data_IF_099592760574
#
_entry.id   IF_099592760574
#
_cell.length_a   1.000
_cell.length_b   1.000
_cell.length_c   1.000
_cell.angle_alpha   90.00
_cell.angle_beta   90.00
_cell.angle_gamma   90.00
#
_symmetry.space_group_name_H-M   'P 1'
#
loop_
_entity.id
_entity.type
_entity.pdbx_description
1 polymer ?
#
# COMPACT_ATOMS: atom_id res chain seq x y z
N UNK A 1 -20.48 12.25 13.99
CA UNK A 1 -20.99 12.02 12.93
C UNK A 1 -19.72 10.51 12.80
N UNK A 2 -20.74 9.11 12.43
CA UNK A 2 -19.85 8.37 12.44
C UNK A 2 -18.89 8.23 10.82
N UNK A 3 -17.70 7.57 11.25
CA UNK A 3 -16.56 7.02 10.24
C UNK A 3 -16.80 6.01 9.75
N UNK A 4 -17.66 5.38 9.61
CA UNK A 4 -17.90 3.88 9.62
C UNK A 4 -18.92 3.42 7.98
N UNK A 5 -18.96 4.52 7.22
CA UNK A 5 -19.96 3.57 6.13
C UNK A 5 -20.03 3.05 5.32
N UNK A 6 -19.43 1.79 5.99
CA UNK A 6 -19.16 0.66 5.64
C UNK A 6 -20.67 -0.07 6.79
N UNK A 7 -22.19 -0.98 5.63
CA UNK A 7 -23.09 -1.66 5.75
C UNK A 7 -22.81 -2.86 5.84
N UNK A 8 -23.33 -3.56 7.21
CA UNK A 8 -22.91 -5.43 7.02
C UNK A 8 -23.92 -5.97 6.13
N UNK A 9 -23.31 -6.83 5.38
CA UNK A 9 -24.69 -7.86 4.81
C UNK A 9 -25.27 -8.45 5.44
N UNK A 10 -26.58 -8.84 5.37
CA UNK A 10 -27.49 -9.69 6.26
C UNK A 10 -27.26 -10.78 5.62
N UNK A 11 -26.77 -11.99 6.80
CA UNK A 11 -26.65 -13.52 6.20
C UNK A 11 -27.72 -13.92 7.32
N UNK A 12 -29.40 -13.97 6.84
CA UNK A 12 -30.30 -14.79 7.52
C UNK A 12 -29.84 -16.48 7.27
N UNK A 13 -29.44 -17.33 8.30
CA UNK A 13 -29.22 -18.48 8.14
C UNK A 13 -30.53 -19.11 8.84
N UNK A 14 -31.53 -20.05 8.50
CA UNK A 14 -32.28 -20.74 8.60
C UNK A 14 -31.74 -22.23 8.71
N UNK A 15 -32.06 -22.59 9.93
CA UNK A 15 -31.86 -23.99 10.85
C UNK A 15 -33.16 -24.40 10.63
N UNK A 16 -32.93 -25.96 9.90
CA UNK A 16 -33.90 -27.50 9.47
C UNK A 16 -33.27 -28.10 10.26
N UNK A 17 -34.11 -28.51 11.93
CA UNK A 17 -33.88 -29.71 12.55
C UNK A 17 -34.65 -30.40 11.67
N UNK A 18 -33.95 -32.05 12.02
CA UNK A 18 -34.51 -33.37 11.60
C UNK A 18 -33.87 -34.24 12.60
N UNK A 19 -34.91 -35.25 13.07
CA UNK A 19 -34.88 -35.89 14.47
C UNK A 19 -33.71 -37.65 14.21
N UNK A 20 -33.79 -37.19 15.44
CA UNK A 20 -33.12 -38.69 15.98
C UNK A 20 -33.62 -40.22 15.64
N UNK A 21 -32.85 -40.95 15.51
CA UNK A 21 -33.16 -42.65 15.29
C UNK A 21 -31.88 -43.46 15.97
N UNK A 22 -32.24 -43.94 16.67
CA UNK A 22 -31.54 -44.98 17.99
C UNK A 22 -30.66 -46.82 17.80
N UNK A 23 -29.94 -47.03 18.31
CA UNK A 23 -29.30 -48.31 18.77
C UNK A 23 -28.80 -49.33 17.24
N UNK A 24 -27.90 -50.23 17.67
CA UNK A 24 -26.97 -50.19 18.89
C UNK A 24 -25.50 -51.17 18.07
N UNK A 25 -24.49 -50.86 19.00
CA UNK A 25 -23.36 -52.04 19.63
C UNK A 25 -22.81 -52.98 18.60
N UNK A 26 -21.20 -53.15 18.22
CA UNK A 26 -21.25 -53.85 18.28
C UNK A 26 -19.23 -53.42 18.81
N UNK A 27 -18.60 -53.36 19.71
CA UNK A 27 -16.90 -53.13 20.09
C UNK A 27 -15.93 -54.32 19.15
N UNK A 28 -14.86 -52.95 17.94
CA UNK A 28 -13.37 -53.84 18.09
C UNK A 28 -12.35 -52.70 18.63
N UNK A 29 -11.89 -53.36 19.20
CA UNK A 29 -10.54 -51.95 19.83
C UNK A 29 -9.82 -52.18 19.33
N UNK A 30 -9.48 -51.53 18.23
CA UNK A 30 -8.50 -50.93 17.29
C UNK A 30 -7.43 -49.67 18.13
N UNK A 31 -6.26 -49.82 18.68
CA UNK A 31 -5.42 -49.31 19.02
C UNK A 31 -4.77 -47.98 17.51
N UNK A 32 -5.41 -47.09 18.18
CA UNK A 32 -5.47 -46.23 17.06
C UNK A 32 -4.06 -45.13 17.89
N UNK A 33 -3.26 -45.10 17.17
CA UNK A 33 -2.07 -44.47 17.21
C UNK A 33 -2.72 -42.82 17.07
N UNK A 34 -2.23 -42.38 18.27
CA UNK A 34 -3.38 -40.90 18.14
C UNK A 34 -2.27 -40.26 17.32
N UNK A 35 -2.49 -39.32 16.29
CA UNK A 35 -0.97 -38.41 15.83
C UNK A 35 -1.32 -37.08 16.91
N UNK A 36 0.00 -36.98 17.31
CA UNK A 36 0.42 -36.06 18.23
C UNK A 36 -0.14 -34.34 17.44
N UNK A 37 -1.33 -34.21 17.21
CA UNK A 37 -1.69 -32.48 17.17
C UNK A 37 -0.71 -31.96 17.83
N UNK A 38 0.30 -31.36 16.89
CA UNK A 38 1.37 -30.20 17.39
C UNK A 38 -0.10 -29.00 17.34
N UNK A 39 -0.38 -29.13 19.05
CA UNK A 39 -1.19 -27.87 18.85
C UNK A 39 -0.67 -26.88 18.84
N UNK A 40 -0.71 -26.00 17.95
CA UNK A 40 -0.27 -24.15 17.68
C UNK A 40 -0.31 -23.74 18.89
N UNK A 41 0.72 -23.21 19.92
CA UNK A 41 0.85 -22.74 20.91
C UNK A 41 -0.86 -21.29 20.60
N UNK A 42 -1.90 -21.39 20.74
CA UNK A 42 -2.64 -19.91 21.43
C UNK A 42 -1.42 -19.41 22.24
N UNK A 43 -0.49 -18.20 21.79
CA UNK A 43 -0.44 -17.49 22.73
C UNK A 43 -1.24 -16.93 23.53
N UNK A 44 -1.15 -17.40 24.57
CA UNK A 44 -2.33 -16.69 25.69
C UNK A 44 -2.02 -15.46 25.54
N UNK A 45 -2.89 -14.58 25.04
CA UNK A 45 -2.80 -12.99 25.49
C UNK A 45 -2.64 -12.88 26.43
N UNK A 46 -2.07 -12.97 27.69
CA UNK A 46 -2.11 -13.15 29.35
C UNK A 46 -1.61 -11.04 29.43
N UNK A 47 -1.80 -10.96 30.83
CA UNK A 47 -1.39 -9.46 31.57
C UNK A 47 0.10 -8.70 30.99
N UNK A 48 1.09 -9.92 30.62
CA UNK A 48 2.53 -9.13 29.62
C UNK A 48 1.45 -8.29 28.64
N UNK A 49 1.27 -9.65 28.30
CA UNK A 49 1.39 -9.31 26.34
C UNK A 49 -0.14 -7.86 26.47
N UNK A 50 -0.77 -7.87 27.13
CA UNK A 50 -1.80 -6.37 27.03
C UNK A 50 -0.76 -5.38 27.92
N UNK A 51 -0.50 -5.52 29.03
CA UNK A 51 0.71 -4.68 29.61
C UNK A 51 1.69 -3.49 27.86
N UNK A 52 2.15 -5.02 27.25
CA UNK A 52 3.25 -4.61 26.50
C UNK A 52 2.25 -3.67 25.50
N UNK A 53 1.25 -3.95 24.88
CA UNK A 53 0.13 -3.21 23.76
C UNK A 53 0.18 -1.87 24.45
N UNK A 54 -0.59 -2.04 26.07
CA UNK A 54 -1.07 -0.63 26.50
C UNK A 54 0.55 0.41 26.63
N UNK A 55 1.41 -0.30 26.31
CA UNK A 55 2.57 0.83 26.82
C UNK A 55 3.27 1.21 25.16
N UNK A 56 3.20 0.37 24.69
CA UNK A 56 2.91 0.76 22.94
C UNK A 56 2.47 1.90 22.53
N UNK A 57 0.82 2.02 22.66
CA UNK A 57 -0.04 2.81 22.85
C UNK A 57 0.17 4.44 23.59
N UNK A 58 0.70 4.23 24.46
CA UNK A 58 1.09 5.24 25.45
C UNK A 58 2.42 6.09 24.84
N UNK A 59 3.46 5.57 24.23
CA UNK A 59 4.45 5.78 23.97
C UNK A 59 4.45 6.51 22.37
N UNK A 60 3.25 5.91 21.58
CA UNK A 60 2.62 6.36 20.30
C UNK A 60 2.10 7.83 20.53
N UNK A 61 1.20 7.86 21.84
CA UNK A 61 0.41 8.86 21.77
C UNK A 61 1.10 10.01 22.45
N UNK A 62 2.51 10.08 23.48
CA UNK A 62 3.27 10.79 24.03
C UNK A 62 4.06 11.62 22.28
N UNK A 63 4.16 11.13 21.58
CA UNK A 63 5.20 11.33 20.54
C UNK A 63 4.16 12.10 19.24
N UNK A 64 2.54 11.34 19.11
CA UNK A 64 1.39 12.24 18.54
C UNK A 64 1.29 13.48 19.28
N UNK A 65 1.04 13.47 20.62
CA UNK A 65 0.63 14.88 21.36
C UNK A 65 1.70 15.93 20.97
N UNK A 66 3.19 15.59 20.88
CA UNK A 66 4.04 16.43 20.59
C UNK A 66 4.33 16.92 19.34
N UNK A 67 4.03 15.78 18.16
CA UNK A 67 4.78 15.69 16.28
C UNK A 67 3.57 16.39 15.80
N UNK A 68 2.91 15.74 15.40
CA UNK A 68 1.48 16.19 15.11
C UNK A 68 1.37 17.43 14.75
N UNK A 69 0.61 17.66 13.40
CA UNK A 69 0.84 19.12 12.86
C UNK A 69 0.23 19.77 13.50
N UNK A 70 -1.16 19.52 13.74
CA UNK A 70 -1.96 20.05 13.90
C UNK A 70 -2.67 20.54 15.34
N UNK A 71 -2.11 20.69 16.04
CA UNK A 71 -2.74 20.71 17.74
C UNK A 71 -3.61 20.63 18.30
N UNK A 72 -4.97 20.78 17.54
CA UNK A 72 -6.08 20.39 17.92
C UNK A 72 -6.83 18.96 17.28
N UNK A 73 -5.49 18.24 16.17
CA UNK A 73 -6.08 17.20 15.94
C UNK A 73 -7.49 16.85 15.08
N UNK A 74 -7.60 17.83 14.29
CA UNK A 74 -9.21 18.23 13.88
C UNK A 74 -9.90 18.03 14.38
N UNK A 75 -9.92 18.53 15.79
CA UNK A 75 -10.98 18.40 16.68
C UNK A 75 -11.28 17.24 17.33
N UNK A 76 -10.58 16.38 17.25
CA UNK A 76 -10.59 14.47 17.81
C UNK A 76 -10.36 15.01 19.52
N UNK A 77 -10.65 14.44 20.46
CA UNK A 77 -10.14 14.29 21.63
C UNK A 77 -9.48 13.08 21.81
N UNK A 78 -8.10 13.27 21.29
CA UNK A 78 -7.32 12.46 21.50
C UNK A 78 -7.11 11.57 22.60
N UNK A 79 -7.37 12.67 24.15
CA UNK A 79 -6.84 11.51 25.71
C UNK A 79 -8.04 10.63 25.26
N UNK A 80 -9.62 11.21 25.13
CA UNK A 80 -10.39 9.90 25.18
C UNK A 80 -10.65 8.80 24.49
N UNK A 81 -10.48 9.51 23.16
CA UNK A 81 -9.78 8.14 22.43
C UNK A 81 -8.55 6.88 22.41
N UNK A 82 -7.77 7.70 22.75
CA UNK A 82 -6.55 6.36 23.49
C UNK A 82 -7.36 5.80 24.67
N UNK A 83 -7.79 6.41 25.47
CA UNK A 83 -8.18 5.72 26.39
C UNK A 83 -9.12 5.33 26.26
N UNK A 84 -10.13 4.87 25.08
CA UNK A 84 -10.83 4.13 24.56
C UNK A 84 -10.24 2.19 24.08
N UNK A 85 -9.27 3.19 23.32
CA UNK A 85 -8.10 2.15 22.84
C UNK A 85 -7.48 1.24 23.56
N UNK A 86 -6.93 2.25 25.11
CA UNK A 86 -6.88 1.17 25.97
C UNK A 86 -7.51 0.14 26.74
N UNK A 87 -8.80 0.72 26.90
CA UNK A 87 -9.59 -0.30 27.85
C UNK A 87 -9.66 -1.65 26.25
N UNK A 88 -9.94 -1.08 25.28
CA UNK A 88 -10.18 -2.33 24.06
C UNK A 88 -8.70 -3.06 24.14
N UNK A 89 -7.65 -2.49 24.23
CA UNK A 89 -6.64 -3.68 24.35
C UNK A 89 -6.88 -4.26 26.12
N UNK A 90 -6.95 -3.98 26.75
CA UNK A 90 -6.94 -5.10 28.06
C UNK A 90 -8.21 -6.19 27.70
N UNK A 91 -9.36 -5.48 26.78
CA UNK A 91 -10.07 -6.55 26.49
C UNK A 91 -9.97 -7.22 25.30
N UNK A 92 -8.90 -6.81 24.70
CA UNK A 92 -8.60 -8.36 23.66
C UNK A 92 -8.05 -9.56 23.73
N UNK A 93 -8.41 -10.18 22.67
CA UNK A 93 -8.31 -11.48 22.75
C UNK A 93 -6.74 -12.18 22.71
N UNK A 94 -6.19 -11.39 21.61
CA UNK A 94 -4.80 -11.71 21.06
C UNK A 94 -4.16 -10.43 20.77
N UNK A 95 -2.67 -10.37 20.32
CA UNK A 95 -2.00 -9.40 19.72
C UNK A 95 -2.31 -8.93 18.76
N UNK A 96 -3.19 -9.38 17.80
CA UNK A 96 -3.88 -9.07 16.20
C UNK A 96 -4.97 -8.03 16.53
N UNK A 97 -5.79 -7.91 17.79
CA UNK A 97 -7.17 -6.95 18.03
C UNK A 97 -6.46 -5.86 18.90
N UNK A 98 -5.83 -6.34 19.75
CA UNK A 98 -4.94 -4.86 20.10
C UNK A 98 -4.04 -4.31 19.47
N UNK A 99 -3.19 -4.77 18.51
CA UNK A 99 -2.48 -3.53 17.16
C UNK A 99 -3.93 -3.04 16.27
N UNK A 100 -5.10 -3.81 16.13
CA UNK A 100 -5.97 -3.42 15.16
C UNK A 100 -6.88 -2.52 15.97
N UNK A 101 -6.78 -2.23 17.32
CA UNK A 101 -7.10 -1.03 18.26
C UNK A 101 -6.27 0.19 18.76
N UNK A 102 -4.73 -0.39 18.47
CA UNK A 102 -3.72 0.76 18.54
C UNK A 102 -3.80 1.72 16.86
N UNK A 103 -4.05 0.95 16.11
CA UNK A 103 -4.07 1.64 14.28
C UNK A 103 -5.44 1.99 14.46
N UNK A 104 -6.44 1.78 14.98
CA UNK A 104 -7.84 2.41 15.14
C UNK A 104 -7.58 3.70 15.89
N UNK A 105 -6.98 3.95 16.79
CA UNK A 105 -6.44 5.46 17.58
C UNK A 105 -6.00 6.04 16.85
N UNK A 106 -5.11 6.05 16.06
CA UNK A 106 -4.09 6.68 14.83
C UNK A 106 -5.64 7.25 13.58
N UNK A 107 -5.81 6.10 13.33
CA UNK A 107 -6.35 6.21 12.02
C UNK A 107 -7.89 7.04 12.02
N UNK A 108 -8.42 7.44 13.73
CA UNK A 108 -9.00 8.55 13.91
C UNK A 108 -8.92 10.10 13.43
N UNK A 109 -7.84 9.78 12.95
CA UNK A 109 -7.00 11.16 12.84
C UNK A 109 -7.39 11.78 11.40
N UNK A 110 -7.69 10.37 10.52
CA UNK A 110 -8.44 10.76 9.49
C UNK A 110 -7.40 11.77 8.55
N UNK A 111 -5.80 11.32 8.90
CA UNK A 111 -5.00 11.78 7.52
C UNK A 111 -4.70 10.25 6.67
N UNK A 112 -3.78 10.82 5.68
CA UNK A 112 -3.55 9.09 4.80
C UNK A 112 -1.51 8.96 5.53
N UNK A 113 -0.72 9.57 6.56
CA UNK A 113 -0.09 9.29 7.28
C UNK A 113 0.33 9.01 8.07
N UNK A 114 -0.24 9.44 9.17
CA UNK A 114 -0.59 8.95 10.49
C UNK A 114 -1.31 7.70 10.57
N UNK A 115 -0.01 6.33 11.15
CA UNK A 115 -0.88 5.16 11.36
C UNK A 115 0.61 4.07 11.70
N UNK A 116 -0.11 3.35 12.41
CA UNK A 116 1.04 2.19 13.25
C UNK A 116 1.74 1.22 12.51
N UNK A 117 2.78 1.24 12.61
CA UNK A 117 3.64 0.17 12.49
C UNK A 117 3.70 -0.91 13.48
N UNK A 118 3.26 -2.50 13.00
CA UNK A 118 3.21 -3.22 14.24
C UNK A 118 4.27 -3.84 14.29
N UNK A 119 4.92 -4.70 15.06
CA UNK A 119 5.86 -5.43 14.86
C UNK A 119 5.95 -6.43 14.15
N UNK A 120 7.32 -6.57 13.17
CA UNK A 120 6.97 -7.86 11.93
C UNK A 120 6.91 -9.06 12.86
N UNK A 121 6.33 -9.75 12.12
CA UNK A 121 5.90 -11.23 12.27
C UNK A 121 6.49 -12.27 11.72
N UNK A 122 6.44 -13.99 12.94
CA UNK A 122 7.48 -15.07 12.41
C UNK A 122 6.93 -14.93 10.60
N UNK A 123 5.79 -14.96 10.74
CA UNK A 123 5.15 -15.51 9.32
C UNK A 123 4.39 -14.74 8.33
N UNK A 124 4.13 -13.92 7.54
CA UNK A 124 3.79 -13.48 6.26
C UNK A 124 2.44 -14.21 5.72
N UNK A 125 1.31 -13.81 5.62
CA UNK A 125 0.60 -14.59 4.51
C UNK A 125 0.49 -13.38 2.93
N UNK A 126 0.62 -14.76 2.17
CA UNK A 126 0.61 -14.28 0.36
C UNK A 126 -1.01 -14.80 -0.21
N UNK A 127 -1.55 -13.67 -0.30
CA UNK A 127 -3.31 -14.32 -0.95
C UNK A 127 -2.65 -14.56 -2.39
N UNK A 128 -1.78 -14.15 -2.81
CA UNK A 128 -1.58 -14.89 -4.20
C UNK A 128 -2.55 -13.95 -5.47
N UNK A 129 -2.76 -12.49 -5.12
CA UNK A 129 -3.16 -11.44 -5.96
C UNK A 129 -2.90 -10.19 -5.25
N UNK A 130 -3.45 -9.40 -6.22
CA UNK A 130 -3.41 -8.23 -6.11
C UNK A 130 -4.37 -6.78 -6.51
N UNK A 131 -5.23 -6.31 -5.86
CA UNK A 131 -6.07 -5.23 -5.49
C UNK A 131 -5.48 -4.03 -6.57
N UNK A 132 -6.26 -3.21 -7.03
CA UNK A 132 -6.39 -1.67 -7.60
C UNK A 132 -7.59 -1.29 -7.94
N UNK A 133 -7.32 0.12 -7.26
CA UNK A 133 -8.63 1.01 -7.14
C UNK A 133 -8.39 1.78 -8.81
N UNK A 134 -9.65 1.43 -9.24
CA UNK A 134 -9.90 1.84 -10.90
C UNK A 134 -11.26 2.52 -11.07
N UNK A 135 -11.09 4.11 -11.35
CA UNK A 135 -12.38 5.01 -12.03
C UNK A 135 -12.33 6.00 -10.30
N UNK A 136 -14.02 5.60 -10.20
CA UNK A 136 -14.44 6.95 -9.21
C UNK A 136 -14.60 6.10 -7.46
N UNK A 137 -14.80 4.42 -7.84
CA UNK A 137 -15.16 3.74 -6.64
C UNK A 137 -14.95 2.58 -6.86
N UNK A 138 -15.02 1.84 -7.58
CA UNK A 138 -14.25 0.39 -8.39
C UNK A 138 -13.03 0.11 -7.92
N UNK A 139 -12.93 -1.64 -6.75
CA UNK A 139 -11.80 -2.20 -6.91
C UNK A 139 -11.63 -3.42 -8.30
N UNK A 140 -10.35 -3.89 -8.56
CA UNK A 140 -10.07 -4.81 -9.20
C UNK A 140 -9.31 -5.85 -8.74
N UNK A 141 -9.24 -7.16 -9.60
CA UNK A 141 -7.90 -7.97 -9.34
C UNK A 141 -7.18 -7.31 -10.72
N UNK A 142 -6.21 -7.24 -10.34
CA UNK A 142 -5.29 -6.28 -11.04
C UNK A 142 -4.17 -7.76 -11.60
N UNK A 143 -3.90 -8.46 -10.92
CA UNK A 143 -2.95 -9.73 -11.37
C UNK A 143 -3.35 -10.66 -10.32
N UNK A 144 -3.19 -12.04 -10.95
CA UNK A 144 -3.40 -13.50 -9.72
C UNK A 144 -1.83 -14.05 -10.43
N UNK A 145 -1.32 -14.06 -9.01
CA UNK A 145 0.09 -15.19 -8.83
C UNK A 145 0.18 -16.25 -9.60
N UNK A 146 0.78 -16.70 -10.36
CA UNK A 146 0.40 -18.37 -11.08
C UNK A 146 1.19 -19.18 -9.96
N UNK A 147 0.04 -20.47 -9.80
CA UNK A 147 0.57 -21.66 -9.10
C UNK A 147 -0.04 -21.62 -7.26
N UNK A 148 -0.68 -20.12 -7.36
CA UNK A 148 -1.60 -19.99 -6.11
C UNK A 148 -2.66 -20.53 -5.93
N UNK A 149 -3.43 -20.57 -4.66
CA UNK A 149 -5.00 -21.28 -4.57
C UNK A 149 -6.01 -19.97 -5.10
N UNK A 150 -5.60 -18.70 -5.42
CA UNK A 150 -6.71 -17.73 -5.92
C UNK A 150 -6.49 -18.25 -7.30
N UNK A 151 -5.48 -18.82 -8.24
CA UNK A 151 -5.28 -19.00 -9.44
C UNK A 151 -5.92 -20.33 -10.10
N UNK A 152 -6.03 -21.35 -8.66
CA UNK A 152 -6.86 -22.62 -8.91
C UNK A 152 -8.06 -22.37 -8.86
N UNK A 153 -8.76 -21.55 -8.10
CA UNK A 153 -10.13 -21.37 -7.97
C UNK A 153 -10.57 -20.10 -8.45
N UNK A 154 -9.92 -19.99 -9.85
CA UNK A 154 -10.26 -19.49 -10.68
C UNK A 154 -10.83 -18.04 -10.50
N UNK A 155 -9.89 -17.26 -9.69
CA UNK A 155 -9.92 -15.83 -9.60
C UNK A 155 -8.91 -14.99 -11.06
N UNK A 156 -8.98 -13.82 -11.43
CA UNK A 156 -8.66 -13.50 -12.42
C UNK A 156 -8.58 -11.78 -12.53
N UNK A 157 -7.86 -11.72 -13.34
CA UNK A 157 -7.39 -9.66 -13.52
C UNK A 157 -8.29 -9.23 -13.98
N UNK A 158 -9.24 -8.30 -13.67
CA UNK A 158 -10.07 -7.76 -14.55
C UNK A 158 -11.88 -8.32 -13.46
N UNK A 159 -11.61 -9.04 -12.17
CA UNK A 159 -12.89 -9.53 -11.58
C UNK A 159 -12.83 -8.33 -10.54
N UNK A 160 -14.13 -7.21 -10.53
CA UNK A 160 -14.21 -6.49 -9.51
C UNK A 160 -14.35 -7.38 -8.71
N UNK A 161 -14.20 -6.87 -7.41
CA UNK A 161 -14.12 -6.97 -5.87
C UNK A 161 -14.90 -5.81 -5.39
N UNK A 162 -16.16 -6.74 -4.88
CA UNK A 162 -16.95 -6.02 -4.08
C UNK A 162 -16.91 -6.36 -2.93
N UNK A 163 -16.50 -6.93 -2.11
CA UNK A 163 -16.15 -7.54 -0.68
C UNK A 163 -15.32 -8.05 -0.86
N UNK A 164 -14.50 -7.77 0.73
CA UNK A 164 -13.78 -8.89 1.37
C UNK A 164 -13.88 -9.17 2.90
N UNK A 165 -14.39 -10.18 3.27
CA UNK A 165 -14.80 -11.00 4.35
C UNK A 165 -15.95 -9.91 4.86
N UNK A 166 -16.18 -9.36 5.45
CA UNK A 166 -17.40 -8.41 6.42
C UNK A 166 -17.45 -7.04 5.49
N UNK A 167 -16.19 -7.12 4.67
CA UNK A 167 -16.30 -5.08 4.54
C UNK A 167 -16.77 -4.88 2.72
N UNK A 168 -17.24 -4.33 2.53
CA UNK A 168 -17.14 -3.78 1.01
C UNK A 168 -15.67 -3.25 0.35
N UNK A 169 -15.60 -3.15 -0.77
CA UNK A 169 -14.09 -3.02 -1.27
C UNK A 169 -14.67 -1.89 -1.75
N UNK A 170 -13.97 -0.69 -2.20
CA UNK A 170 -13.84 0.80 -2.49
C UNK A 170 -13.09 1.38 -2.63
N UNK A 171 -13.00 2.16 -3.56
CA UNK A 171 -11.57 2.91 -3.97
C UNK A 171 -11.10 3.42 -2.38
N UNK A 172 -11.44 4.16 -1.80
CA UNK A 172 -11.54 4.97 -0.56
C UNK A 172 -10.92 4.28 0.31
N UNK A 173 -11.40 3.09 0.66
CA UNK A 173 -11.13 1.97 2.33
C UNK A 173 -9.77 0.47 1.26
N UNK A 174 -9.73 0.65 0.28
CA UNK A 174 -8.62 -0.33 -0.23
C UNK A 174 -7.40 -0.19 0.44
N UNK A 175 -6.67 0.88 1.40
CA UNK A 175 -5.46 0.98 1.51
C UNK A 175 -5.81 0.18 2.97
N UNK A 176 -7.07 0.91 3.73
CA UNK A 176 -7.12 0.12 4.87
C UNK A 176 -7.17 -1.15 4.80
N UNK A 177 -8.29 -1.89 4.11
CA UNK A 177 -8.36 -3.46 3.71
C UNK A 177 -6.63 -4.18 3.63
N UNK A 178 -5.86 -3.13 2.63
CA UNK A 178 -4.86 -4.28 2.55
C UNK A 178 -3.75 -4.13 3.60
N UNK A 179 -4.20 -3.11 4.40
CA UNK A 179 -2.95 -2.19 5.88
C UNK A 179 -3.58 -3.74 6.67
N UNK A 180 -5.03 -3.40 7.34
CA UNK A 180 -6.06 -4.86 7.97
C UNK A 180 -5.34 -6.12 7.83
N UNK A 181 -5.49 -6.63 6.10
CA UNK A 181 -5.06 -7.87 6.16
C UNK A 181 -3.42 -8.26 6.08
N UNK A 182 -2.90 -7.62 5.45
CA UNK A 182 -1.28 -7.43 5.17
C UNK A 182 -0.63 -7.43 6.69
N UNK A 183 -0.52 -6.43 7.16
CA UNK A 183 0.11 -5.96 8.53
C UNK A 183 -0.73 -6.22 10.09
N UNK A 184 -2.13 -5.89 10.13
CA UNK A 184 -2.47 -5.75 11.41
C UNK A 184 -3.24 -7.15 11.78
N UNK A 185 -4.01 -7.81 11.07
CA UNK A 185 -4.71 -9.04 11.30
C UNK A 185 -5.12 -9.98 9.72
N UNK A 186 -3.89 -10.78 9.44
CA UNK A 186 -3.71 -11.36 8.93
C UNK A 186 -4.61 -12.51 9.08
N UNK A 187 -4.93 -13.09 7.92
CA UNK A 187 -5.88 -14.77 8.50
C UNK A 187 -5.53 -15.53 6.90
N UNK A 188 -5.42 -16.63 7.56
CA UNK A 188 -5.22 -18.02 6.34
C UNK A 188 -5.78 -17.74 5.00
N UNK A 189 -6.88 -17.48 4.94
CA UNK A 189 -7.78 -17.08 4.04
C UNK A 189 -8.30 -15.63 4.03
N UNK A 190 -8.98 -15.37 2.80
CA UNK A 190 -10.02 -14.41 2.59
C UNK A 190 -11.06 -14.71 1.97
N UNK A 191 -12.30 -14.49 2.22
CA UNK A 191 -13.50 -14.50 1.65
C UNK A 191 -13.82 -13.24 0.24
N UNK A 192 -14.02 -13.50 -0.85
CA UNK A 192 -13.79 -12.31 -1.88
C UNK A 192 -15.34 -12.44 -2.51
N UNK A 193 -16.06 -11.62 -2.47
CA UNK A 193 -17.08 -11.27 -3.37
C UNK A 193 -16.74 -10.60 -4.79
N UNK A 194 -16.89 -10.91 -6.28
CA UNK A 194 -16.65 -10.77 -7.00
C UNK A 194 -17.93 -10.21 -8.00
N UNK A 195 -17.30 -9.63 -8.87
CA UNK A 195 -18.02 -9.94 -10.52
C UNK A 195 -17.24 -9.76 -11.43
N UNK A 196 -17.42 -10.92 -12.46
CA UNK A 196 -17.06 -11.16 -13.40
C UNK A 196 -16.68 -10.09 -14.27
N UNK A 197 -16.06 -9.39 -15.43
CA UNK A 197 -15.91 -8.76 -16.82
C UNK A 197 -17.14 -9.08 -17.28
N UNK A 198 -17.89 -9.91 -17.31
CA UNK A 198 -18.74 -10.69 -17.77
C UNK A 198 -20.43 -10.01 -16.73
N UNK A 199 -20.20 -9.61 -16.28
CA UNK A 199 -21.19 -9.64 -14.97
C UNK A 199 -21.42 -10.52 -14.05
N UNK A 200 -21.17 -11.70 -13.88
CA UNK A 200 -21.47 -12.24 -13.60
C UNK A 200 -20.46 -12.87 -11.37
N UNK A 201 -21.93 -12.59 -10.74
CA UNK A 201 -21.50 -13.07 -9.21
C UNK A 201 -20.43 -14.03 -9.25
N UNK A 202 -19.75 -14.03 -7.99
CA UNK A 202 -19.06 -15.22 -7.11
C UNK A 202 -18.40 -15.20 -6.04
N UNK A 203 -18.55 -16.14 -5.11
CA UNK A 203 -18.10 -16.17 -4.18
C UNK A 203 -16.69 -17.28 -3.98
N UNK A 204 -15.64 -16.48 -3.64
CA UNK A 204 -14.47 -17.58 -3.46
C UNK A 204 -13.80 -17.09 -2.08
N UNK A 205 -13.00 -18.23 -1.55
CA UNK A 205 -12.10 -18.21 -0.18
C UNK A 205 -11.26 -18.34 -0.97
N UNK A 206 -10.14 -17.73 -0.49
CA UNK A 206 -9.06 -17.69 -1.11
C UNK A 206 -7.99 -18.13 0.09
N UNK A 207 -7.21 -19.12 -0.06
CA UNK A 207 -6.09 -19.58 1.06
C UNK A 207 -5.28 -18.49 0.90
N UNK A 208 -4.14 -18.17 1.82
CA UNK A 208 -3.30 -17.59 1.88
C UNK A 208 -2.28 -18.71 1.91
N UNK A 209 -0.77 -18.06 1.44
CA UNK A 209 0.40 -19.24 1.86
C UNK A 209 1.40 -18.71 2.60
N UNK A 210 1.52 -19.26 3.48
CA UNK A 210 2.41 -18.56 4.51
C UNK A 210 3.55 -18.79 3.91
N UNK A 211 4.44 -17.46 4.54
CA UNK A 211 5.96 -17.14 4.17
C UNK A 211 6.73 -17.10 5.47
N UNK A 212 7.97 -17.31 5.79
CA UNK A 212 8.90 -16.97 7.12
C UNK A 212 8.70 -15.58 7.09
N UNK A 213 8.42 -14.96 7.63
CA UNK A 213 8.40 -13.51 7.56
C UNK A 213 10.24 -12.81 8.01
N UNK A 214 10.20 -11.72 8.46
CA UNK A 214 11.35 -11.08 8.90
C UNK A 214 11.76 -11.56 10.16
N UNK A 215 12.44 -12.41 10.95
CA UNK A 215 13.11 -12.79 12.14
C UNK A 215 13.95 -11.18 12.18
N UNK A 216 13.70 -10.57 13.30
CA UNK A 216 14.35 -10.13 13.85
C UNK A 216 15.83 -10.79 14.69
N UNK A 217 17.04 -10.49 13.88
CA UNK A 217 18.09 -11.48 14.49
C UNK A 217 18.07 -10.91 15.68
N UNK A 218 17.96 -12.17 16.45
CA UNK A 218 19.59 -12.07 17.65
C UNK A 218 20.28 -12.12 17.54
N UNK A 219 21.02 -10.75 17.71
CA UNK A 219 22.76 -10.63 16.75
C UNK A 219 23.45 -11.92 17.57
N UNK A 220 23.19 -12.90 18.67
CA UNK A 220 23.98 -13.84 19.35
C UNK A 220 23.49 -15.11 18.37
N UNK A 221 23.08 -15.29 17.36
CA UNK A 221 23.03 -15.99 16.53
C UNK A 221 23.28 -16.10 14.96
N UNK A 222 24.22 -15.61 14.17
CA UNK A 222 25.09 -14.75 13.72
C UNK A 222 25.21 -15.43 12.30
N UNK A 223 24.67 -16.14 11.93
CA UNK A 223 25.31 -16.77 10.75
C UNK A 223 24.26 -17.07 9.34
N UNK A 224 22.90 -17.86 9.81
CA UNK A 224 22.18 -17.74 9.17
C UNK A 224 21.35 -16.21 8.43
N UNK A 225 21.31 -15.37 9.77
CA UNK A 225 20.45 -14.55 8.84
C UNK A 225 20.87 -13.07 8.58
N UNK A 226 22.59 -13.18 8.22
CA UNK A 226 23.49 -12.00 7.11
C UNK A 226 22.80 -12.04 5.99
N UNK A 227 22.65 -13.33 5.75
CA UNK A 227 22.88 -13.90 4.01
C UNK A 227 21.27 -13.85 3.74
N UNK A 228 19.85 -14.18 4.68
CA UNK A 228 19.08 -13.52 4.86
C UNK A 228 18.09 -12.48 4.44
N UNK A 229 18.96 -11.60 5.23
CA UNK A 229 18.65 -10.24 5.20
C UNK A 229 18.77 -9.48 3.68
N UNK A 230 20.40 -10.11 3.62
CA UNK A 230 20.96 -9.73 2.45
C UNK A 230 20.06 -10.29 1.36
N UNK A 231 19.80 -11.18 0.90
CA UNK A 231 18.47 -11.55 0.11
C UNK A 231 17.29 -10.78 -0.13
N UNK A 232 16.49 -10.53 0.92
CA UNK A 232 15.51 -9.80 1.05
C UNK A 232 15.74 -8.42 0.43
N UNK A 233 16.83 -7.68 1.21
CA UNK A 233 17.50 -6.58 0.32
C UNK A 233 17.38 -6.07 -1.22
N UNK A 234 18.53 -7.48 -1.57
CA UNK A 234 18.19 -7.25 -3.01
C UNK A 234 16.87 -7.93 -3.90
N UNK A 235 16.29 -8.79 -3.01
CA UNK A 235 14.83 -8.96 -3.58
C UNK A 235 14.33 -7.48 -3.34
N UNK A 236 14.16 -6.98 -2.56
CA UNK A 236 13.51 -5.50 -2.50
C UNK A 236 13.76 -4.36 -3.17
N UNK A 237 15.80 -4.16 -3.47
CA UNK A 237 15.74 -3.35 -4.75
C UNK A 237 15.34 -3.93 -6.09
N UNK A 238 15.00 -5.44 -5.91
CA UNK A 238 14.59 -6.13 -7.65
C UNK A 238 13.63 -5.61 -8.43
N UNK A 239 12.25 -5.74 -6.86
CA UNK A 239 11.22 -5.50 -7.33
C UNK A 239 11.19 -4.02 -7.01
N UNK A 240 11.46 -2.98 -6.51
CA UNK A 240 11.57 -1.33 -6.65
C UNK A 240 12.73 -0.88 -7.75
N UNK A 241 13.52 -1.80 -8.18
CA UNK A 241 14.61 -0.97 -9.65
C UNK A 241 13.37 -0.51 -10.70
N UNK A 242 13.70 1.00 -10.97
CA UNK A 242 13.34 1.46 -12.20
C UNK A 242 13.26 0.86 -13.40
N UNK A 243 12.34 0.93 -14.27
CA UNK A 243 12.32 -0.45 -15.18
C UNK A 243 12.01 0.59 -16.71
N UNK A 244 12.44 -0.07 -17.87
CA UNK A 244 12.59 0.91 -19.21
C UNK A 244 12.71 -0.01 -19.93
N UNK A 245 11.69 0.80 -20.96
CA UNK A 245 11.29 0.14 -22.28
C UNK A 245 11.92 1.62 -23.39
N UNK A 246 11.75 1.31 -24.72
CA UNK A 246 12.05 2.00 -26.10
C UNK A 246 11.37 1.93 -26.81
N UNK A 247 10.85 2.96 -27.64
CA UNK A 247 9.65 2.61 -28.37
C UNK A 247 10.39 3.23 -29.59
N UNK A 248 11.45 2.56 -30.79
CA UNK A 248 12.22 3.37 -31.47
C UNK A 248 13.45 3.49 -30.69
N UNK A 249 13.81 4.64 -31.27
CA UNK A 249 15.22 5.11 -30.70
C UNK A 249 15.50 6.36 -30.15
N UNK A 250 14.08 6.87 -29.59
CA UNK A 250 13.84 8.51 -29.64
C UNK A 250 13.24 8.65 -28.40
N UNK A 251 12.06 7.28 -28.34
CA UNK A 251 11.27 7.29 -26.68
C UNK A 251 12.11 6.28 -25.81
N UNK A 252 11.91 6.92 -24.71
CA UNK A 252 11.92 5.87 -23.78
C UNK A 252 10.55 6.10 -22.41
N UNK A 253 9.82 4.85 -22.24
CA UNK A 253 9.37 4.69 -21.09
C UNK A 253 10.25 4.31 -19.80
N UNK A 254 9.40 5.24 -18.58
CA UNK A 254 10.37 4.89 -17.05
C UNK A 254 8.86 4.37 -16.36
N UNK A 255 9.20 3.01 -15.72
CA UNK A 255 8.35 2.85 -14.64
C UNK A 255 8.74 3.19 -13.57
N UNK A 256 8.75 3.55 -12.84
CA UNK A 256 9.23 4.49 -11.65
C UNK A 256 8.49 3.84 -10.49
N UNK A 257 9.11 2.45 -9.67
CA UNK A 257 8.21 1.63 -8.83
C UNK A 257 7.85 2.84 -7.20
N UNK A 258 9.37 3.44 -6.57
CA UNK A 258 8.60 4.37 -5.81
C UNK A 258 9.51 5.59 -5.77
N UNK A 259 9.83 6.12 -4.96
CA UNK A 259 11.00 7.45 -4.47
C UNK A 259 12.04 7.53 -3.38
N UNK A 260 11.68 5.73 -2.74
CA UNK A 260 12.33 5.13 -1.80
C UNK A 260 13.99 4.79 -1.79
N UNK A 261 14.39 5.55 -2.93
CA UNK A 261 16.01 5.55 -2.97
C UNK A 261 17.10 6.61 -2.55
N UNK A 262 18.06 5.99 -2.95
CA UNK A 262 19.40 6.98 -2.62
C UNK A 262 19.07 8.36 -3.76
N UNK A 263 18.97 9.46 -3.09
CA UNK A 263 18.83 10.79 -4.09
C UNK A 263 20.04 10.71 -5.06
N UNK A 264 21.67 10.68 -5.26
CA UNK A 264 22.67 10.19 -5.86
C UNK A 264 22.12 9.46 -7.47
N UNK A 265 21.54 8.81 -7.08
CA UNK A 265 21.05 7.86 -8.02
C UNK A 265 19.87 8.40 -8.78
N UNK A 266 19.51 9.99 -8.79
CA UNK A 266 18.69 10.58 -9.41
C UNK A 266 19.13 10.98 -10.82
N UNK A 267 20.59 11.23 -10.68
CA UNK A 267 21.82 11.99 -12.06
C UNK A 267 21.45 10.59 -12.70
N UNK A 268 21.58 9.57 -12.93
CA UNK A 268 21.57 8.16 -13.44
C UNK A 268 20.67 8.17 -14.70
N UNK A 269 19.32 8.85 -13.87
CA UNK A 269 17.65 8.58 -14.13
C UNK A 269 17.83 9.53 -15.19
N UNK A 270 17.92 10.76 -14.70
CA UNK A 270 17.74 11.72 -15.51
C UNK A 270 19.11 12.25 -16.79
N UNK A 271 20.33 11.63 -16.52
CA UNK A 271 21.19 11.65 -17.71
C UNK A 271 20.57 10.35 -19.03
N UNK A 272 19.87 9.12 -18.19
CA UNK A 272 19.20 8.50 -19.53
C UNK A 272 18.28 9.23 -19.97
N UNK A 273 17.37 10.18 -19.32
CA UNK A 273 16.28 10.69 -20.01
C UNK A 273 15.92 11.54 -21.06
N UNK A 274 17.73 12.26 -20.92
CA UNK A 274 17.95 13.12 -21.96
C UNK A 274 18.40 13.02 -22.78
N UNK A 275 18.58 11.46 -23.17
CA UNK A 275 19.38 10.82 -24.07
C UNK A 275 18.11 11.10 -25.66
N UNK A 276 16.91 10.89 -25.06
CA UNK A 276 15.78 10.92 -25.63
C UNK A 276 15.00 12.22 -25.87
N UNK A 277 14.06 11.91 -27.09
CA UNK A 277 13.54 13.36 -27.44
C UNK A 277 11.86 13.23 -26.63
N UNK A 278 11.49 12.01 -26.27
CA UNK A 278 10.12 12.00 -25.62
C UNK A 278 10.85 10.92 -24.25
N UNK A 279 9.85 10.71 -23.43
CA UNK A 279 9.86 10.45 -22.23
C UNK A 279 8.36 10.15 -21.50
N UNK A 280 7.94 9.17 -21.80
CA UNK A 280 6.83 8.93 -20.73
C UNK A 280 6.72 8.12 -19.37
N UNK A 281 6.72 8.87 -18.20
CA UNK A 281 7.29 8.30 -16.89
C UNK A 281 5.93 7.78 -16.42
N UNK A 282 6.01 6.51 -16.01
CA UNK A 282 4.78 5.84 -15.44
C UNK A 282 5.13 5.68 -13.93
N UNK A 283 4.29 6.19 -13.28
CA UNK A 283 4.09 6.60 -12.12
C UNK A 283 3.51 5.75 -11.27
N UNK A 284 2.03 4.94 -11.88
CA UNK A 284 0.90 4.07 -11.64
C UNK A 284 1.53 3.24 -10.63
N UNK A 285 0.67 2.93 -9.64
CA UNK A 285 1.15 2.48 -8.67
C UNK A 285 2.48 3.31 -7.48
N UNK A 286 2.93 3.90 -7.66
CA UNK A 286 4.11 4.35 -6.93
C UNK A 286 3.44 4.87 -5.77
N UNK A 287 3.64 4.59 -4.36
CA UNK A 287 3.83 5.00 -3.06
C UNK A 287 4.53 6.23 -2.45
N UNK A 288 5.53 6.86 -3.69
CA UNK A 288 5.87 8.56 -3.04
C UNK A 288 7.09 7.41 -2.55
N UNK A 289 7.32 7.98 -2.15
CA UNK A 289 9.05 7.91 -0.85
C UNK A 289 10.29 9.16 -0.50
N UNK A 290 10.86 9.32 -0.21
CA UNK A 290 12.14 10.37 0.64
C UNK A 290 11.49 11.93 -0.43
N UNK A 291 11.72 12.99 0.66
CA UNK A 291 11.65 14.11 0.17
C UNK A 291 12.42 14.52 -0.56
N UNK A 292 13.89 14.36 0.04
CA UNK A 292 14.89 14.70 -0.70
C UNK A 292 14.97 14.14 -2.38
N UNK A 293 14.78 12.75 -2.07
CA UNK A 293 14.59 12.07 -3.84
C UNK A 293 13.89 13.06 -5.00
N UNK A 294 12.52 12.89 -4.33
CA UNK A 294 11.06 13.68 -5.24
C UNK A 294 12.23 15.28 -5.39
N UNK A 295 12.40 16.13 -4.36
CA UNK A 295 12.95 17.25 -4.69
C UNK A 295 14.24 17.39 -5.63
N UNK A 296 15.33 16.75 -5.69
CA UNK A 296 16.21 16.23 -6.74
C UNK A 296 15.84 15.89 -7.86
N UNK A 297 14.94 14.92 -8.17
CA UNK A 297 14.42 14.43 -9.12
C UNK A 297 13.33 15.36 -10.21
N UNK A 298 12.46 16.15 -9.63
CA UNK A 298 11.73 17.20 -9.71
C UNK A 298 12.21 18.47 -10.27
N UNK A 299 13.87 18.47 -9.85
CA UNK A 299 14.23 20.05 -10.12
C UNK A 299 15.15 19.63 -11.72
N UNK A 300 15.45 18.02 -12.01
CA UNK A 300 16.15 17.52 -13.24
C UNK A 300 14.94 17.71 -14.22
N UNK A 301 13.95 18.51 -13.98
CA UNK A 301 12.94 18.82 -15.05
C UNK A 301 12.25 20.42 -15.98
N UNK A 302 13.34 20.90 -14.73
CA UNK A 302 13.07 22.29 -14.67
C UNK A 302 14.86 23.71 -14.96
N UNK A 303 14.77 24.40 -15.55
CA UNK A 303 16.29 25.62 -15.73
C UNK A 303 15.87 25.98 -14.76
N UNK A 304 15.24 26.13 -13.55
CA UNK A 304 14.55 27.63 -12.44
C UNK A 304 14.64 26.73 -11.51
N UNK A 305 14.94 27.22 -10.19
CA UNK A 305 14.28 26.60 -9.26
C UNK A 305 12.72 26.65 -9.17
N UNK A 306 12.01 25.63 -8.38
CA UNK A 306 10.56 25.84 -7.99
C UNK A 306 10.05 25.31 -6.73
N UNK A 307 9.35 25.92 -6.47
CA UNK A 307 8.52 25.58 -5.18
C UNK A 307 7.87 24.49 -5.63
N UNK A 308 7.73 23.08 -4.65
CA UNK A 308 6.99 22.11 -4.86
C UNK A 308 5.66 22.22 -3.78
N UNK A 309 5.73 23.00 -2.84
CA UNK A 309 4.68 23.03 -1.81
C UNK A 309 5.10 24.13 -0.48
N UNK A 310 4.65 24.60 0.45
CA UNK A 310 4.18 25.41 1.54
C UNK A 310 3.85 24.07 2.60
N UNK A 311 4.81 23.69 3.53
CA UNK A 311 4.87 23.24 4.88
C UNK A 311 4.00 23.84 5.95
N UNK A 312 2.91 23.15 6.14
CA UNK A 312 2.18 23.94 7.29
C UNK A 312 2.03 22.55 8.31
N UNK A 313 2.80 22.98 9.90
CA UNK A 313 3.08 22.32 10.62
C UNK A 313 3.07 23.33 11.76
N UNK A 314 3.61 22.52 13.39
CA UNK A 314 3.05 23.48 14.50
C UNK A 314 4.17 24.82 14.77
N UNK A 315 4.90 24.50 13.78
CA UNK A 315 5.96 25.68 13.54
C UNK A 315 6.04 26.42 12.62
N UNK A 316 6.53 26.98 11.96
CA UNK A 316 7.29 27.55 10.68
C UNK A 316 8.20 27.14 10.05
N UNK A 317 7.31 26.11 8.84
CA UNK A 317 8.61 25.39 7.81
C UNK A 317 8.62 26.14 6.33
N UNK A 318 10.17 25.88 6.38
CA UNK A 318 10.86 26.21 4.84
C UNK A 318 9.65 25.50 3.86
N UNK A 319 9.22 26.08 2.68
CA UNK A 319 9.04 25.06 1.64
C UNK A 319 9.63 24.44 1.17
N UNK A 320 8.98 23.41 0.74
CA UNK A 320 9.94 22.17 -0.21
C UNK A 320 10.25 22.96 -1.64
N UNK A 321 11.26 22.94 -1.93
CA UNK A 321 12.09 23.27 -3.14
C UNK A 321 12.96 22.35 -4.11
N UNK A 322 12.10 22.68 -5.54
CA UNK A 322 13.35 21.64 -6.11
C UNK A 322 14.31 22.32 -7.03
N UNK A 323 15.65 22.44 -6.64
CA UNK A 323 16.33 23.00 -7.29
C UNK A 323 16.79 23.22 -8.70
N UNK A 324 17.22 23.62 -9.40
CA UNK A 324 17.59 23.19 -11.01
C UNK A 324 19.13 22.92 -11.19
N UNK A 325 18.78 21.99 -12.42
CA UNK A 325 20.13 21.33 -12.99
C UNK A 325 20.82 22.44 -13.88
N UNK A 326 20.13 23.57 -14.01
CA UNK A 326 20.73 23.96 -15.02
C UNK A 326 20.52 23.57 -15.96
N UNK A 327 21.64 23.60 -17.09
CA UNK A 327 22.21 23.13 -18.36
C UNK A 327 22.04 21.36 -18.74
N UNK A 328 21.91 21.10 -17.73
CA UNK A 328 21.50 19.24 -17.24
C UNK A 328 19.61 19.31 -16.80
N UNK A 329 19.02 20.30 -17.15
CA UNK A 329 17.64 19.82 -17.28
C UNK A 329 17.06 18.98 -18.64
N UNK A 330 16.16 17.79 -17.95
CA UNK A 330 15.62 16.88 -18.98
C UNK A 330 14.79 17.46 -19.61
N UNK A 331 14.82 18.05 -21.05
CA UNK A 331 14.07 18.75 -22.15
C UNK A 331 13.52 18.24 -22.82
N UNK A 332 13.60 16.70 -22.71
CA UNK A 332 12.38 15.67 -23.54
C UNK A 332 10.54 15.98 -23.37
N UNK A 333 10.00 15.78 -24.46
CA UNK A 333 8.67 16.01 -24.08
C UNK A 333 7.99 14.77 -23.08
N UNK A 334 7.89 15.49 -22.57
CA UNK A 334 7.54 14.62 -21.14
C UNK A 334 5.72 14.61 -21.07
N UNK A 335 5.34 12.82 -21.10
CA UNK A 335 3.94 12.40 -20.35
C UNK A 335 4.10 11.60 -18.93
N UNK A 336 3.39 11.96 -18.09
CA UNK A 336 3.69 10.82 -16.72
C UNK A 336 2.09 10.54 -16.55
N UNK A 337 2.07 9.35 -16.17
CA UNK A 337 1.29 8.72 -15.85
C UNK A 337 1.02 7.91 -14.58
N UNK A 338 -0.36 8.05 -14.17
CA UNK A 338 -0.91 8.16 -12.41
C UNK A 338 -2.11 7.64 -12.39
N UNK A 339 -2.17 6.72 -11.22
CA UNK A 339 -2.96 5.69 -11.16
C UNK A 339 -3.44 6.20 -9.71
N UNK A 340 -4.84 5.30 -9.04
CA UNK A 340 -5.44 5.70 -7.56
C UNK A 340 -4.00 4.86 -6.09
N UNK A 341 -3.20 3.88 -7.01
CA UNK A 341 -1.73 3.59 -6.70
C UNK A 341 -0.91 4.88 -6.42
N UNK A 342 -0.71 6.18 -6.98
CA UNK A 342 -0.13 7.10 -7.16
C UNK A 342 0.04 7.87 -5.93
N UNK A 343 1.03 7.75 -5.35
CA UNK A 343 0.88 8.51 -3.48
C UNK A 343 1.75 9.26 -3.43
N UNK A 344 2.04 10.33 -2.50
CA UNK A 344 2.64 11.19 -1.65
C UNK A 344 3.88 12.17 -2.89
N UNK A 345 5.19 11.62 -3.15
CA UNK A 345 6.08 12.23 -3.29
C UNK A 345 5.83 12.09 -5.47
N UNK A 346 4.82 10.97 -6.05
CA UNK A 346 3.95 11.11 -6.83
C UNK A 346 3.65 11.65 -7.23
N UNK A 347 2.42 12.41 -6.38
CA UNK A 347 1.83 13.34 -6.78
C UNK A 347 2.05 14.53 -6.75
N UNK A 348 2.97 14.83 -6.07
CA UNK A 348 3.18 16.31 -5.67
C UNK A 348 4.58 16.40 -7.07
N UNK A 349 5.01 15.63 -7.73
CA UNK A 349 5.64 15.56 -8.76
C UNK A 349 4.53 15.72 -9.83
N UNK A 350 3.81 14.86 -9.88
CA UNK A 350 2.80 15.11 -11.22
C UNK A 350 1.88 16.18 -10.96
N UNK A 351 1.70 16.80 -10.00
CA UNK A 351 0.96 18.16 -9.82
C UNK A 351 2.08 19.48 -10.17
N UNK A 352 3.37 19.07 -9.53
CA UNK A 352 4.24 20.16 -10.22
C UNK A 352 4.49 20.46 -12.14
N UNK A 353 4.36 18.85 -12.04
CA UNK A 353 4.31 19.00 -14.03
C UNK A 353 2.99 19.74 -14.65
N UNK A 354 2.02 19.92 -14.06
CA UNK A 354 0.68 20.05 -14.27
C UNK A 354 0.72 21.75 -13.67
N UNK A 355 1.13 22.80 -13.13
CA UNK A 355 1.15 23.59 -12.48
C UNK A 355 2.21 24.26 -13.15
N UNK A 356 3.57 24.16 -13.64
CA UNK A 356 4.53 24.50 -14.21
C UNK A 356 4.39 24.06 -15.96
N UNK A 357 3.26 23.43 -16.42
CA UNK A 357 2.78 23.01 -18.09
C UNK A 357 3.89 22.67 -18.64
N UNK A 358 4.79 21.74 -17.56
CA UNK A 358 6.26 20.87 -18.32
C UNK A 358 5.73 19.45 -18.88
N UNK A 359 4.64 19.07 -18.90
CA UNK A 359 4.32 17.82 -19.85
C UNK A 359 2.73 17.37 -19.35
N UNK A 360 1.79 16.28 -20.03
CA UNK A 360 0.69 15.80 -19.66
C UNK A 360 0.90 15.23 -18.76
N UNK A 361 -0.14 15.15 -17.86
CA UNK A 361 -1.03 14.17 -16.96
C UNK A 361 -1.74 12.99 -17.73
N UNK A 362 -1.43 11.63 -17.47
CA UNK A 362 -2.49 11.24 -18.22
C UNK A 362 -3.01 9.75 -17.26
N UNK A 363 -3.75 9.15 -17.40
CA UNK A 363 -4.59 8.21 -16.61
C UNK A 363 -5.63 8.43 -15.74
N UNK A 364 -5.83 7.74 -14.10
CA UNK A 364 -6.86 7.93 -13.36
C UNK A 364 -6.24 8.83 -12.43
N UNK A 365 -7.22 9.54 -11.42
CA UNK A 365 -7.31 10.16 -9.82
C UNK A 365 -6.01 9.55 -9.23
N UNK A 366 -5.39 10.26 -8.49
CA UNK A 366 -4.16 9.58 -7.90
C UNK A 366 -4.95 9.19 -6.55
N UNK A 367 -4.10 8.70 -5.74
CA UNK A 367 -4.23 8.73 -4.51
C UNK A 367 -5.31 9.32 -3.49
N UNK A 368 -4.10 10.77 -3.02
CA UNK A 368 -4.81 11.65 -2.29
C UNK A 368 -4.14 11.53 -1.07
N UNK A 369 -2.89 11.03 -0.51
CA UNK A 369 -2.15 10.77 0.55
C UNK A 369 -1.25 11.94 0.55
N UNK A 370 -1.17 13.17 0.40
CA UNK A 370 -0.11 13.76 0.32
C UNK A 370 0.28 14.80 2.21
N UNK A 371 0.79 14.12 2.75
CA UNK A 371 1.31 14.97 4.38
C UNK A 371 3.02 14.16 3.66
N UNK A 372 3.32 15.57 5.07
CA UNK A 372 4.39 15.19 5.24
C UNK A 372 4.64 14.14 6.87
N UNK A 373 5.03 13.39 6.90
CA UNK A 373 4.87 12.63 8.32
C UNK A 373 6.58 12.16 8.62
N UNK A 374 6.85 11.83 9.74
CA UNK A 374 8.38 11.06 10.63
C UNK A 374 7.98 9.71 10.68
N UNK A 375 8.57 9.20 10.52
CA UNK A 375 8.41 7.84 11.17
C UNK A 375 8.96 7.74 12.40
N UNK A 376 8.27 7.43 13.95
CA UNK A 376 8.96 7.18 14.80
C UNK A 376 9.30 5.20 15.32
N UNK A 377 10.39 5.03 15.60
CA UNK A 377 10.67 3.91 15.64
C UNK A 377 11.25 3.39 17.41
N UNK A 378 10.40 2.31 17.64
CA UNK A 378 10.61 2.16 19.33
C UNK A 378 10.83 1.10 19.57
N UNK A 379 11.27 0.59 20.82
CA UNK A 379 11.63 -0.81 20.95
C UNK A 379 11.16 -1.19 22.60
N UNK A 380 10.16 -2.13 22.89
CA UNK A 380 9.66 -2.84 23.78
C UNK A 380 10.15 -4.10 24.04
N UNK A 381 10.78 -3.88 25.79
CA UNK A 381 11.11 -5.01 26.42
C UNK A 381 12.31 -4.96 26.91
N UNK A 382 13.12 -5.67 27.88
CA UNK A 382 14.42 -5.59 28.15
C UNK A 382 15.58 -6.91 27.56
N UNK A 383 15.34 -7.89 27.83
CA UNK A 383 15.59 -9.10 27.01
C UNK A 383 15.73 -9.48 25.51
N UNK A 384 14.58 -9.38 24.75
CA UNK A 384 14.16 -9.36 24.07
C UNK A 384 13.65 -8.14 23.01
N UNK A 385 14.15 -7.36 22.53
CA UNK A 385 13.71 -6.21 21.83
C UNK A 385 12.47 -6.07 20.78
N UNK A 386 11.12 -5.98 21.31
CA UNK A 386 9.99 -6.00 20.22
C UNK A 386 10.17 -4.48 19.48
N UNK A 387 10.75 -4.68 18.26
CA UNK A 387 10.43 -3.04 17.42
C UNK A 387 9.30 -2.81 16.76
N UNK A 388 8.57 -2.22 16.99
CA UNK A 388 7.19 -0.95 16.14
C UNK A 388 7.64 0.55 15.87
N UNK A 389 6.48 0.82 15.21
CA UNK A 389 6.55 2.16 14.95
C UNK A 389 5.23 2.32 15.08
N UNK A 390 5.72 4.02 14.70
CA UNK A 390 4.32 4.82 14.49
C UNK A 390 4.79 6.04 13.20
N UNK A 391 3.73 6.37 12.03
CA UNK A 391 4.13 7.36 11.22
C UNK A 391 3.27 8.45 11.43
N UNK A 392 3.71 9.41 11.94
CA UNK A 392 3.20 10.65 12.02
C UNK A 392 3.49 11.98 11.25
N UNK A 393 2.26 12.52 10.83
CA UNK A 393 2.52 13.30 10.31
C UNK A 393 2.57 14.92 10.87
N UNK A 394 3.85 15.36 10.31
CA UNK A 394 4.51 16.80 11.12
C UNK A 394 3.92 17.85 10.06
N UNK A 395 3.42 17.34 8.55
CA UNK A 395 2.83 18.87 8.18
C UNK A 395 2.17 18.45 7.07
N UNK A 396 1.48 19.72 6.82
CA UNK A 396 0.12 19.72 5.37
C UNK A 396 0.87 20.30 4.84
N UNK A 397 0.61 19.90 3.39
CA UNK A 397 1.61 20.20 2.10
C UNK A 397 0.45 21.03 1.22
N UNK A 398 0.61 22.25 1.17
CA UNK A 398 -0.16 22.76 0.36
C UNK A 398 1.17 23.36 -0.99
N UNK A 399 0.24 23.03 -2.30
CA UNK A 399 0.91 23.07 -3.45
C UNK A 399 1.21 24.21 -4.16
N UNK A 400 1.91 24.80 -4.88
CA UNK A 400 2.36 26.11 -5.17
C UNK A 400 1.38 27.28 -5.42
N UNK A 401 0.10 26.09 -6.27
CA UNK A 401 -0.93 26.83 -6.75
C UNK A 401 -1.97 27.01 -5.55
N UNK A 402 -1.42 26.94 -4.27
CA UNK A 402 -2.49 27.10 -3.17
C UNK A 402 -3.31 25.91 -2.74
N UNK A 403 -3.97 24.91 -3.91
CA UNK A 403 -4.22 23.69 -3.01
C UNK A 403 -3.98 22.70 -2.46
N UNK A 404 -4.27 22.12 -1.70
CA UNK A 404 -4.51 20.41 -0.74
C UNK A 404 -4.46 19.79 -1.63
N UNK A 405 -3.89 18.42 -1.79
CA UNK A 405 -4.04 17.50 -2.28
C UNK A 405 -4.35 15.96 -1.70
N UNK A 406 -4.41 16.54 -0.22
CA UNK A 406 -4.93 15.41 0.98
C UNK A 406 -6.61 14.90 0.21
N UNK A 407 -6.34 13.55 0.59
CA UNK A 407 -8.13 13.63 0.06
C UNK A 407 -8.46 13.52 -1.46
N UNK A 408 -7.63 14.61 -2.21
CA UNK A 408 -8.63 15.23 -3.02
C UNK A 408 -7.67 14.30 -4.80
N UNK A 409 -6.38 14.22 -3.99
CA UNK A 409 -5.53 13.84 -5.36
C UNK A 409 -5.08 14.41 -6.34
N UNK A 410 -4.62 14.18 -7.56
CA UNK A 410 -4.03 14.71 -8.64
C UNK A 410 -4.95 14.40 -9.95
N UNK A 411 -6.19 15.05 -10.43
CA UNK A 411 -6.81 15.20 -11.40
C UNK A 411 -6.14 14.88 -12.43
N UNK A 412 -5.87 13.67 -13.44
CA UNK A 412 -5.04 14.20 -14.93
C UNK A 412 -5.66 15.40 -15.78
N UNK A 413 -4.69 15.56 -16.76
CA UNK A 413 -5.46 16.49 -17.71
C UNK A 413 -5.92 15.70 -18.65
N UNK A 414 -5.52 14.68 -19.11
CA UNK A 414 -6.53 13.50 -19.61
C UNK A 414 -6.86 12.28 -18.95
N UNK A 415 -8.28 11.76 -18.65
CA UNK A 415 -8.63 11.06 -17.85
C UNK A 415 -8.52 9.29 -18.59
N UNK A 416 -8.06 8.45 -18.40
CA UNK A 416 -8.50 7.14 -18.80
C UNK A 416 -8.17 5.82 -18.18
N UNK A 417 -8.96 4.98 -18.49
CA UNK A 417 -9.35 4.03 -17.54
C UNK A 417 -9.74 2.83 -17.64
N UNK A 418 -8.72 2.11 -17.62
CA UNK A 418 -8.63 1.04 -17.53
C UNK A 418 -10.19 -0.06 -17.64
N UNK A 419 -10.87 -0.67 -18.37
CA UNK A 419 -11.77 -1.74 -18.31
C UNK A 419 -11.56 -2.84 -17.38
N UNK A 420 -12.52 -3.49 -16.33
CA UNK A 420 -12.07 -4.99 -15.84
C UNK A 420 -12.12 -6.09 -17.56
N UNK A 421 -12.09 -5.68 -18.58
CA UNK A 421 -12.07 -6.54 -19.87
C UNK A 421 -10.84 -6.03 -19.88
N UNK A 422 -10.23 -4.79 -19.83
CA UNK A 422 -8.65 -4.39 -20.51
C UNK A 422 -7.73 -5.32 -19.81
N UNK A 423 -8.40 -5.09 -17.90
CA UNK A 423 -7.69 -5.79 -16.94
C UNK A 423 -6.93 -7.62 -16.64
N UNK A 424 -8.61 -7.90 -17.50
CA UNK A 424 -8.54 -9.06 -18.00
C UNK A 424 -7.62 -10.04 -19.28
N UNK A 425 -7.50 -8.81 -20.47
CA UNK A 425 -6.68 -9.12 -21.43
C UNK A 425 -5.09 -8.62 -21.66
N UNK A 426 -4.84 -8.52 -20.42
CA UNK A 426 -3.44 -7.72 -20.42
C UNK A 426 -3.00 -6.65 -21.24
N UNK A 427 -4.19 -5.67 -21.60
CA UNK A 427 -4.27 -4.44 -22.06
C UNK A 427 -4.28 -3.28 -21.52
N UNK A 428 -3.73 -2.41 -22.10
CA UNK A 428 -3.31 -0.86 -20.96
C UNK A 428 -3.15 0.59 -22.49
N UNK A 429 -4.37 0.98 -22.03
CA UNK A 429 -4.89 1.94 -22.81
C UNK A 429 -3.89 2.70 -22.81
N UNK A 430 -4.06 3.27 -21.36
CA UNK A 430 -3.21 4.30 -20.49
C UNK A 430 -1.75 4.40 -21.43
N UNK A 431 -1.12 3.51 -21.24
CA UNK A 431 0.38 3.88 -22.29
C UNK A 431 0.07 3.91 -23.63
N UNK A 432 -0.37 3.21 -23.66
CA UNK A 432 -1.38 3.25 -25.76
C UNK A 432 -1.41 4.99 -26.10
N UNK A 433 -2.57 5.40 -25.03
CA UNK A 433 -2.31 6.69 -25.36
C UNK A 433 -1.25 7.94 -25.30
N UNK A 434 0.06 7.31 -24.45
CA UNK A 434 0.58 8.36 -23.79
C UNK A 434 2.14 8.12 -25.05
N UNK A 435 2.08 6.92 -25.72
CA UNK A 435 2.29 6.74 -26.65
C UNK A 435 2.11 7.31 -28.08
N UNK A 436 0.97 7.40 -28.33
CA UNK A 436 0.40 8.40 -29.40
C UNK A 436 0.21 9.99 -29.16
N UNK A 437 0.38 10.55 -27.83
CA UNK A 437 1.19 11.59 -27.70
C UNK A 437 2.64 12.40 -27.50
N UNK A 438 3.48 10.92 -27.58
CA UNK A 438 4.45 11.27 -28.34
C UNK A 438 4.75 11.06 -29.66
N UNK A 439 3.88 10.50 -30.29
CA UNK A 439 4.26 10.64 -31.69
C UNK A 439 4.59 8.90 -32.14
N UNK A 440 4.61 7.88 -31.11
CA UNK A 440 5.49 6.58 -30.91
C UNK A 440 4.04 5.64 -31.51
N UNK A 441 3.75 4.62 -32.12
CA UNK A 441 3.13 3.43 -31.82
C UNK A 441 3.43 2.39 -31.32
N UNK A 442 1.89 2.15 -30.42
CA UNK A 442 2.18 1.16 -29.50
C UNK A 442 0.42 0.48 -29.01
N UNK A 443 -0.24 -0.40 -29.53
CA UNK A 443 -0.80 -1.22 -29.10
C UNK A 443 -1.44 -1.36 -27.63
N UNK A 444 -2.67 -1.89 -27.22
CA UNK A 444 -2.95 -1.84 -26.05
C UNK A 444 -2.37 -3.14 -25.44
N UNK A 445 -2.10 -4.15 -26.35
CA UNK A 445 -1.72 -5.37 -26.08
C UNK A 445 0.06 -5.48 -25.72
N UNK A 446 0.43 -4.95 -26.69
CA UNK A 446 1.58 -4.58 -26.80
C UNK A 446 2.29 -3.75 -24.92
N UNK A 447 1.40 -2.54 -25.17
CA UNK A 447 1.43 -1.61 -24.02
C UNK A 447 1.61 -2.46 -22.29
N UNK A 448 0.59 -3.73 -22.48
CA UNK A 448 0.19 -4.40 -21.49
C UNK A 448 1.43 -5.29 -21.20
N UNK A 449 2.04 -6.02 -21.69
CA UNK A 449 3.21 -6.80 -21.76
C UNK A 449 4.89 -6.17 -21.61
N UNK A 450 4.91 -4.94 -21.42
CA UNK A 450 5.99 -4.31 -21.60
C UNK A 450 6.50 -4.22 -20.57
N UNK A 451 5.65 -4.28 -18.94
CA UNK A 451 6.22 -4.34 -17.43
C UNK A 451 5.57 -5.11 -16.61
N UNK A 452 5.52 -6.93 -17.60
CA UNK A 452 4.88 -7.67 -16.27
C UNK A 452 4.90 -7.16 -14.81
N UNK A 453 3.94 -7.51 -14.28
CA UNK A 453 4.45 -7.93 -12.48
C UNK A 453 5.15 -8.67 -12.37
N UNK A 454 5.96 -7.98 -11.14
CA UNK A 454 6.94 -9.23 -10.75
C UNK A 454 6.76 -9.41 -9.38
N UNK A 455 6.47 -10.48 -9.22
CA UNK A 455 6.52 -11.37 -7.58
C UNK A 455 7.41 -11.75 -6.65
N UNK A 456 7.32 -11.12 -5.67
CA UNK A 456 8.21 -12.33 -4.50
C UNK A 456 8.81 -13.18 -4.81
N UNK A 457 10.19 -13.69 -4.53
CA UNK A 457 10.52 -14.94 -4.74
C UNK A 457 10.06 -16.21 -3.72
N UNK A 458 9.77 -17.04 -3.87
CA UNK A 458 8.87 -18.01 -2.52
C UNK A 458 10.47 -18.09 -1.61
#
# INVERSE_FOLDING_TARGET
MDATGARPLACESQEKMVPSAILPVLGVLLLVCSPMLMGTTDDKYGEFEKERATQMLHAIEADLKKSYYDPQFHGLDVRARFHEAEQKIRAAKNMNEAFSDIAAALLALDDSHTFFLPPPRPYTHDYGFRMKAVGDSAVYISAVRPGTDAQTKGLQAGDQVLGVNKYDATRDNLWTLNYLYDALRPQPGLHLVLRSPKGEEKDLVVQSREHMGRRYVDFMVASTSISEMEREDEESKRLRRPRFAELGSDVIICRLADFAFNPDHVNDLLDRFRSHRALILDLRGNPGGFVPTAEKFTGGFFDKEIKIADRRGRKELKPTMAQSRGGKTVTSQLVVLIDGGSASAAELFARVVQIEKRGTVLGDRSSGSVMEAKRFNYTSGVSQGTFYGASITEADLIMADGKNLEKTGVIPDERIVPTGEDLAADRDPVLTRAAQLVGAKLTPEEAGKLFPLEWPSN
#
